data_IF_341650449278
#
_entry.id   IF_341650449278
#
_cell.length_a   1.000
_cell.length_b   1.000
_cell.length_c   1.000
_cell.angle_alpha   90.00
_cell.angle_beta   90.00
_cell.angle_gamma   90.00
#
_symmetry.space_group_name_H-M   'P 1'
#
loop_
_entity.id
_entity.type
_entity.pdbx_description
1 polymer ?
#
# COMPACT_ATOMS: atom_id res chain seq x y z
N UNK A 1 30.20 7.93 -20.41
CA UNK A 1 29.88 7.52 -18.80
C UNK A 1 28.70 8.57 -18.31
N UNK A 2 27.62 8.47 -19.22
CA UNK A 2 26.35 9.48 -18.05
C UNK A 2 26.44 9.55 -16.57
N UNK A 3 27.06 10.33 -16.01
CA UNK A 3 26.41 10.58 -14.33
C UNK A 3 25.06 9.94 -14.26
N UNK A 4 25.25 9.17 -12.95
CA UNK A 4 23.65 8.57 -12.69
C UNK A 4 22.78 10.39 -12.27
N UNK A 5 21.59 10.35 -12.56
CA UNK A 5 20.51 11.22 -12.71
C UNK A 5 20.30 10.76 -10.82
N UNK A 6 20.46 12.13 -10.08
CA UNK A 6 19.90 12.14 -8.55
C UNK A 6 18.92 12.34 -8.97
N UNK A 7 17.58 11.33 -8.72
CA UNK A 7 16.45 12.50 -8.75
C UNK A 7 15.92 13.11 -7.87
N UNK A 8 15.73 14.34 -7.59
CA UNK A 8 15.35 15.21 -6.94
C UNK A 8 14.37 14.82 -5.62
N UNK A 9 14.50 15.69 -4.34
CA UNK A 9 14.19 15.02 -3.38
C UNK A 9 12.69 15.27 -3.38
N UNK A 10 12.27 16.25 -3.86
CA UNK A 10 10.78 16.60 -4.44
C UNK A 10 10.23 15.38 -5.53
N UNK A 11 10.76 14.54 -6.52
CA UNK A 11 10.74 13.71 -6.81
C UNK A 11 10.56 12.34 -6.17
N UNK A 12 10.68 12.05 -5.32
CA UNK A 12 11.17 11.39 -4.44
C UNK A 12 10.04 11.12 -3.36
N UNK A 13 9.32 12.11 -3.00
CA UNK A 13 8.06 12.44 -2.46
C UNK A 13 7.30 12.37 -2.87
N UNK A 14 7.32 12.30 -4.43
CA UNK A 14 5.94 12.47 -4.75
C UNK A 14 5.79 10.65 -5.72
N UNK A 15 6.96 10.59 -5.70
CA UNK A 15 6.55 8.55 -5.95
C UNK A 15 6.30 8.03 -4.92
N UNK A 16 6.70 8.47 -3.65
CA UNK A 16 6.65 7.51 -2.56
C UNK A 16 4.83 8.03 -1.69
N UNK A 17 4.71 9.45 -1.95
CA UNK A 17 3.23 9.55 -1.38
C UNK A 17 2.21 9.18 -2.57
N UNK A 18 2.54 8.71 -4.15
CA UNK A 18 2.02 7.97 -4.94
C UNK A 18 1.81 6.29 -4.54
N UNK A 19 3.01 5.72 -4.16
CA UNK A 19 3.13 4.86 -3.94
C UNK A 19 2.15 4.20 -2.44
N UNK A 20 2.37 5.09 -1.81
CA UNK A 20 0.76 4.98 -0.05
C UNK A 20 -0.55 5.11 -0.80
N UNK A 21 -0.76 6.26 -1.39
CA UNK A 21 -1.86 6.32 -1.85
C UNK A 21 -2.76 5.25 -2.61
N UNK A 22 -1.88 4.51 -3.53
CA UNK A 22 -2.15 3.42 -4.21
C UNK A 22 -2.17 2.25 -3.49
N UNK A 23 -1.47 1.78 -2.60
CA UNK A 23 -1.42 0.97 -2.02
C UNK A 23 -2.72 0.65 -0.97
N UNK A 24 -3.06 1.80 -0.58
CA UNK A 24 -4.43 1.97 0.32
C UNK A 24 -5.65 1.65 -0.64
N UNK A 25 -5.59 3.23 -1.50
CA UNK A 25 -7.12 2.47 -2.57
C UNK A 25 -6.95 1.20 -2.99
N UNK A 26 -5.49 0.20 -3.13
CA UNK A 26 -6.04 -1.08 -3.56
C UNK A 26 -6.26 -2.35 -2.26
N UNK A 27 -5.97 -1.53 -1.34
CA UNK A 27 -6.75 -2.56 -0.18
C UNK A 27 -7.90 -2.14 0.02
N UNK A 28 -8.51 -0.71 -0.12
CA UNK A 28 -9.63 -0.41 0.15
C UNK A 28 -10.51 -1.48 -0.90
N UNK A 29 -10.15 -1.15 -1.80
CA UNK A 29 -10.68 -1.76 -3.20
C UNK A 29 -10.94 -3.46 -3.16
N UNK A 30 -10.33 -3.98 -2.32
CA UNK A 30 -10.08 -5.76 -2.17
C UNK A 30 -10.72 -5.59 -1.02
N UNK A 31 -10.85 -4.89 -0.19
CA UNK A 31 -12.11 -4.69 1.24
C UNK A 31 -13.09 -4.71 0.62
N UNK A 32 -13.39 -3.91 -0.06
CA UNK A 32 -14.97 -3.63 -1.08
C UNK A 32 -15.57 -4.72 -1.30
N UNK A 33 -14.50 -5.95 -1.97
CA UNK A 33 -14.89 -6.71 -2.90
C UNK A 33 -14.58 -8.68 -2.19
N UNK A 34 -13.80 -8.20 -0.96
CA UNK A 34 -13.69 -9.44 -0.34
C UNK A 34 -14.57 -9.72 0.44
N UNK A 35 -15.49 -11.29 0.12
CA UNK A 35 -16.27 -11.66 0.91
C UNK A 35 -15.75 -13.01 1.31
N UNK A 36 -14.85 -13.48 1.39
CA UNK A 36 -13.42 -14.58 1.62
C UNK A 36 -12.93 -14.83 2.72
N UNK A 37 -13.25 -15.70 3.97
CA UNK A 37 -12.37 -15.90 4.83
C UNK A 37 -13.40 -15.02 6.39
N UNK A 38 -12.79 -16.13 7.41
CA UNK A 38 -13.41 -15.40 8.91
C UNK A 38 -13.58 -13.98 8.75
N UNK A 39 -14.15 -13.01 9.05
CA UNK A 39 -14.45 -12.37 9.98
C UNK A 39 -13.52 -11.50 11.06
N UNK A 40 -12.49 -11.14 10.76
CA UNK A 40 -11.54 -10.57 12.23
C UNK A 40 -11.97 -9.80 13.09
N UNK A 41 -12.79 -8.93 12.12
CA UNK A 41 -13.85 -7.50 13.29
C UNK A 41 -14.78 -7.01 12.55
N UNK A 42 -16.03 -6.94 13.26
CA UNK A 42 -17.33 -6.21 12.77
C UNK A 42 -17.43 -4.71 12.61
N UNK A 43 -16.84 -3.78 11.75
CA UNK A 43 -16.61 -2.49 11.66
C UNK A 43 -18.18 -2.09 11.40
N UNK A 44 -18.87 -2.97 11.20
CA UNK A 44 -20.42 -2.16 11.48
C UNK A 44 -21.73 -3.36 11.15
N UNK A 45 -23.03 -3.24 11.37
CA UNK A 45 -23.53 -4.68 11.45
C UNK A 45 -23.74 -5.42 10.29
N UNK A 46 -23.39 -4.46 8.96
CA UNK A 46 -23.17 -5.39 7.87
C UNK A 46 -22.14 -5.17 7.25
N UNK A 47 -20.97 -4.78 7.47
CA UNK A 47 -19.59 -5.00 7.14
C UNK A 47 -18.54 -5.55 7.74
N UNK A 48 -18.14 -6.96 7.74
CA UNK A 48 -16.77 -7.71 8.53
C UNK A 48 -15.88 -7.24 7.97
N UNK A 49 -14.61 -6.45 8.18
CA UNK A 49 -13.03 -6.79 8.21
C UNK A 49 -12.69 -8.29 8.13
N UNK A 50 -12.30 -8.85 7.06
CA UNK A 50 -11.66 -10.25 6.92
C UNK A 50 -10.51 -10.50 6.93
N UNK A 51 -9.81 -11.87 7.04
CA UNK A 51 -8.85 -11.97 7.28
C UNK A 51 -7.91 -11.78 5.61
N UNK A 52 -8.85 -12.38 4.96
CA UNK A 52 -8.48 -11.85 3.54
C UNK A 52 -7.87 -9.99 3.26
N UNK A 53 -8.65 -9.41 4.15
CA UNK A 53 -8.31 -7.89 3.88
C UNK A 53 -7.40 -7.62 4.19
N UNK A 54 -7.08 -7.69 5.97
CA UNK A 54 -5.59 -7.39 6.66
C UNK A 54 -4.22 -8.09 5.55
N UNK A 55 -4.50 -9.50 4.97
CA UNK A 55 -3.60 -10.04 4.38
C UNK A 55 -2.71 -8.97 3.01
N UNK A 56 -4.40 -8.21 2.13
CA UNK A 56 -4.13 -7.54 0.92
C UNK A 56 -3.30 -6.30 1.54
N UNK A 57 -3.68 -5.89 2.22
CA UNK A 57 -3.19 -4.66 2.71
C UNK A 57 -2.09 -4.95 3.30
N UNK A 58 -1.86 -5.69 4.12
CA UNK A 58 -0.17 -6.28 4.68
C UNK A 58 0.54 -5.96 3.41
N UNK A 59 0.28 -7.00 2.41
CA UNK A 59 0.98 -6.86 0.88
C UNK A 59 1.18 -5.48 0.49
N UNK A 60 0.47 -4.99 0.15
CA UNK A 60 0.12 -3.89 -0.07
C UNK A 60 1.19 -2.74 0.26
N UNK A 61 0.88 -2.76 1.65
CA UNK A 61 1.70 -1.68 2.60
C UNK A 61 3.56 -1.81 2.07
N UNK A 62 4.03 -3.31 2.36
CA UNK A 62 5.07 -3.74 1.89
C UNK A 62 5.73 -3.10 1.14
N UNK A 63 4.88 -3.27 -0.26
CA UNK A 63 5.24 -2.91 -1.28
C UNK A 63 5.82 -1.17 -1.59
N UNK A 64 4.67 -0.64 -0.90
CA UNK A 64 4.88 0.58 -0.79
C UNK A 64 5.99 1.21 0.24
N UNK A 65 6.22 0.21 1.16
CA UNK A 65 7.64 0.20 1.84
C UNK A 65 9.06 0.27 1.56
N UNK A 66 8.77 -0.91 0.63
CA UNK A 66 10.16 -1.49 -0.37
C UNK A 66 10.29 -0.21 -1.35
N UNK A 67 9.38 0.81 -1.68
CA UNK A 67 9.69 1.71 -2.86
C UNK A 67 9.78 2.60 -2.01
N UNK A 68 9.51 2.67 -0.83
CA UNK A 68 10.38 4.53 0.11
C UNK A 68 11.65 3.98 0.47
N UNK A 69 11.99 2.55 0.59
CA UNK A 69 13.57 2.24 0.85
C UNK A 69 14.25 2.52 -0.03
N UNK A 70 13.50 2.08 -1.54
CA UNK A 70 14.82 2.46 -2.46
C UNK A 70 14.79 4.00 -3.15
N UNK A 71 13.75 4.31 -2.59
CA UNK A 71 13.79 5.99 -2.98
C UNK A 71 14.77 7.15 -2.33
N UNK A 72 15.13 6.67 -0.55
CA UNK A 72 15.74 6.92 0.29
C UNK A 72 16.86 6.24 0.97
N UNK A 73 17.48 5.04 0.16
CA UNK A 73 18.53 4.43 0.55
C UNK A 73 19.51 5.28 -0.28
N UNK A 74 20.34 6.02 -0.32
CA UNK A 74 21.54 6.66 -0.77
C UNK A 74 22.54 6.67 0.41
#
# INVERSE_FOLDING_TARGET
MNPPVRASGSVRLLVVGLAWIGATLFGLAVAATTTIGPVVLNVTRSHGVHMGDLVAFSVAYVVALIVTLVAFSV
#
